data_IF_020534983414
#
_entry.id   IF_020534983414
#
_cell.length_a   1.000
_cell.length_b   1.000
_cell.length_c   1.000
_cell.angle_alpha   90.00
_cell.angle_beta   90.00
_cell.angle_gamma   90.00
#
_symmetry.space_group_name_H-M   'P 1'
#
loop_
_entity.id
_entity.type
_entity.pdbx_description
1 polymer ?
#
# COMPACT_ATOMS: atom_id res chain seq x y z
N UNK A 1 14.03 11.22 13.73
CA UNK A 1 13.33 11.74 15.13
C UNK A 1 13.23 10.53 15.92
N UNK A 2 13.96 10.29 17.10
CA UNK A 2 13.24 9.37 17.69
C UNK A 2 11.95 8.76 17.94
N UNK A 3 11.40 7.34 17.88
CA UNK A 3 10.29 7.09 18.19
C UNK A 3 10.28 7.66 19.60
N UNK A 4 8.91 8.10 20.22
CA UNK A 4 8.43 7.74 21.37
C UNK A 4 7.92 6.78 22.31
N UNK A 5 7.38 5.60 21.69
CA UNK A 5 7.27 4.44 22.17
C UNK A 5 8.45 3.59 22.63
N UNK A 6 9.56 3.46 21.69
CA UNK A 6 10.32 2.52 22.34
C UNK A 6 11.33 3.68 23.07
N UNK A 7 11.85 4.76 23.40
CA UNK A 7 11.90 5.53 24.16
C UNK A 7 11.14 5.32 25.76
N UNK A 8 9.95 5.32 25.71
CA UNK A 8 8.98 5.54 26.75
C UNK A 8 8.67 3.78 28.04
N UNK A 9 8.74 3.35 26.64
CA UNK A 9 7.57 1.65 27.25
C UNK A 9 8.92 0.29 26.89
N UNK A 10 9.46 0.08 26.45
CA UNK A 10 10.31 -0.95 26.63
C UNK A 10 9.66 -2.40 26.36
N UNK A 11 8.50 -2.25 26.06
CA UNK A 11 7.39 -3.76 26.22
C UNK A 11 6.71 -3.62 24.92
N UNK A 12 7.32 -4.86 24.49
CA UNK A 12 6.98 -5.21 23.00
C UNK A 12 5.73 -6.17 23.23
N UNK A 13 4.13 -6.02 22.34
CA UNK A 13 3.18 -7.20 22.49
C UNK A 13 4.36 -8.78 22.29
N UNK A 14 3.98 -9.69 23.14
CA UNK A 14 4.23 -11.30 22.91
C UNK A 14 3.66 -11.96 21.86
N UNK A 15 4.58 -12.59 20.92
CA UNK A 15 4.17 -13.34 19.80
C UNK A 15 2.62 -13.92 20.34
N UNK A 16 2.51 -14.32 20.87
CA UNK A 16 1.33 -15.29 21.65
C UNK A 16 0.11 -14.21 22.12
N UNK A 17 0.44 -13.01 22.69
CA UNK A 17 -0.88 -11.97 22.70
C UNK A 17 -1.02 -11.47 21.59
N UNK A 18 -0.40 -11.48 20.35
CA UNK A 18 -0.14 -10.82 19.25
C UNK A 18 -1.36 -12.15 18.03
N UNK A 19 -0.88 -13.22 18.37
CA UNK A 19 -2.09 -14.31 17.86
C UNK A 19 -3.63 -14.08 18.35
N UNK A 20 -3.17 -14.19 19.69
CA UNK A 20 -4.67 -14.24 20.52
C UNK A 20 -5.38 -13.11 19.88
N UNK A 21 -4.97 -11.76 19.82
CA UNK A 21 -5.57 -10.85 19.39
C UNK A 21 -5.70 -10.82 17.41
N UNK A 22 -5.27 -11.94 17.05
CA UNK A 22 -5.36 -11.93 15.54
C UNK A 22 -6.59 -12.81 15.78
N UNK A 23 -6.79 -13.91 16.52
CA UNK A 23 -7.64 -15.05 16.33
C UNK A 23 -8.77 -14.37 16.66
N UNK A 24 -8.97 -13.76 17.45
CA UNK A 24 -10.03 -13.11 17.75
C UNK A 24 -10.84 -11.92 17.22
N UNK A 25 -9.90 -11.38 16.58
CA UNK A 25 -9.83 -9.70 15.46
C UNK A 25 -11.25 -9.66 14.93
N UNK A 26 -11.98 -11.13 14.54
CA UNK A 26 -13.46 -10.80 13.70
C UNK A 26 -14.55 -10.63 15.07
N UNK A 27 -14.46 -11.67 15.87
CA UNK A 27 -15.15 -11.04 16.95
C UNK A 27 -15.12 -9.85 17.60
N UNK A 28 -14.02 -9.58 17.91
CA UNK A 28 -13.93 -8.15 18.60
C UNK A 28 -14.65 -6.52 17.53
N UNK A 29 -14.00 -7.00 16.56
CA UNK A 29 -14.23 -5.62 15.22
C UNK A 29 -16.09 -5.98 15.04
N UNK A 30 -16.83 -7.03 15.18
CA UNK A 30 -18.20 -7.19 15.37
C UNK A 30 -18.37 -6.68 16.60
N UNK A 31 -18.14 -6.76 18.03
CA UNK A 31 -18.69 -6.06 19.00
C UNK A 31 -18.40 -4.23 19.10
N UNK A 32 -17.21 -3.76 18.41
CA UNK A 32 -16.86 -2.47 18.60
C UNK A 32 -17.84 -1.97 17.12
N UNK A 33 -17.95 -2.57 16.22
CA UNK A 33 -19.40 -2.11 15.52
C UNK A 33 -20.35 -1.73 16.06
N UNK A 34 -20.87 -3.23 16.90
CA UNK A 34 -22.52 -3.04 17.58
C UNK A 34 -22.68 -1.59 18.81
N UNK A 35 -21.33 -1.70 19.55
CA UNK A 35 -21.61 -0.77 20.85
C UNK A 35 -21.20 0.76 20.04
N UNK A 36 -20.11 0.89 18.77
CA UNK A 36 -20.30 2.33 17.97
C UNK A 36 -21.72 2.82 17.70
N UNK A 37 -22.04 1.76 16.59
CA UNK A 37 -23.55 2.03 16.21
C UNK A 37 -24.84 2.24 17.31
N UNK A 38 -24.61 1.77 18.48
CA UNK A 38 -25.28 2.41 19.43
C UNK A 38 -24.76 4.02 20.30
N UNK A 39 -23.93 4.11 20.14
CA UNK A 39 -22.83 5.51 20.58
C UNK A 39 -23.56 6.56 19.03
N UNK A 40 -23.71 6.26 18.33
CA UNK A 40 -24.13 6.99 16.53
C UNK A 40 -25.30 7.49 17.11
N UNK A 41 -26.08 7.12 17.70
CA UNK A 41 -27.61 7.19 18.03
C UNK A 41 -27.86 8.83 19.36
N UNK A 42 -27.07 9.00 19.86
CA UNK A 42 -26.36 9.68 20.81
C UNK A 42 -25.68 11.02 20.18
N UNK A 43 -24.72 10.47 19.36
CA UNK A 43 -23.86 11.91 18.94
C UNK A 43 -23.30 11.50 17.83
N UNK A 44 -23.00 12.87 16.88
CA UNK A 44 -23.12 12.77 15.42
C UNK A 44 -21.49 12.53 15.75
N UNK A 45 -20.67 11.43 15.77
CA UNK A 45 -19.46 11.41 15.18
C UNK A 45 -18.64 10.59 13.99
N UNK A 46 -19.67 10.23 13.22
CA UNK A 46 -19.09 10.04 11.69
C UNK A 46 -19.97 11.07 10.66
N UNK A 47 -20.49 12.22 11.14
CA UNK A 47 -21.34 13.22 10.12
C UNK A 47 -21.95 12.92 8.87
N UNK A 48 -22.24 12.98 7.79
CA UNK A 48 -22.76 12.54 6.94
C UNK A 48 -22.43 11.28 6.28
N UNK A 49 -21.44 10.46 6.94
CA UNK A 49 -20.74 9.20 6.30
C UNK A 49 -21.81 7.94 6.40
N UNK A 50 -21.69 7.25 5.56
CA UNK A 50 -22.50 6.03 5.87
C UNK A 50 -21.96 4.83 7.05
N UNK A 51 -23.01 4.56 7.53
CA UNK A 51 -22.29 2.94 8.50
C UNK A 51 -21.15 2.29 8.18
N UNK A 52 -21.47 1.68 6.60
CA UNK A 52 -20.29 0.70 5.97
C UNK A 52 -19.09 1.27 6.20
N UNK A 53 -19.16 2.39 6.09
CA UNK A 53 -17.53 3.58 5.89
C UNK A 53 -16.85 3.31 7.65
N UNK A 54 -17.57 3.48 8.51
CA UNK A 54 -17.38 3.49 9.76
C UNK A 54 -17.23 1.67 10.05
N UNK A 55 -17.45 0.82 9.93
CA UNK A 55 -17.40 -0.68 9.74
C UNK A 55 -16.26 -0.86 8.90
N UNK A 56 -15.93 -0.89 7.98
CA UNK A 56 -15.06 -0.78 7.05
C UNK A 56 -13.25 0.41 7.61
N UNK A 57 -13.62 1.04 8.47
CA UNK A 57 -12.67 1.63 9.46
C UNK A 57 -12.36 0.74 10.16
N UNK A 58 -13.12 0.11 11.29
CA UNK A 58 -12.89 -0.67 12.43
C UNK A 58 -12.64 -1.93 11.71
N UNK A 59 -12.75 -2.76 10.96
CA UNK A 59 -11.98 -3.71 10.25
C UNK A 59 -10.52 -3.35 9.72
N UNK A 60 -10.25 -2.50 9.30
CA UNK A 60 -8.67 -1.86 8.32
C UNK A 60 -8.17 -1.63 9.70
N UNK A 61 -8.51 -1.06 10.93
CA UNK A 61 -8.12 -0.88 12.14
C UNK A 61 -7.43 -2.09 12.66
N UNK A 62 -8.57 -2.89 13.19
CA UNK A 62 -7.94 -4.00 13.41
C UNK A 62 -6.75 -5.00 12.84
N UNK A 63 -7.07 -5.19 11.55
CA UNK A 63 -6.15 -5.64 10.52
C UNK A 63 -4.92 -5.26 10.52
N UNK A 64 -4.65 -3.55 10.84
CA UNK A 64 -3.77 -2.94 11.03
C UNK A 64 -2.67 -3.58 11.86
N UNK A 65 -3.78 -3.17 13.39
CA UNK A 65 -2.75 -3.76 14.72
C UNK A 65 -2.55 -5.08 14.72
N UNK A 66 -2.99 -5.90 14.39
CA UNK A 66 -2.75 -7.28 13.95
C UNK A 66 -1.05 -7.00 13.42
N UNK A 67 -0.48 -6.26 12.29
CA UNK A 67 0.54 -6.37 11.68
C UNK A 67 1.11 -5.51 13.37
N UNK A 68 1.19 -4.62 13.25
CA UNK A 68 1.64 -4.16 14.49
C UNK A 68 2.09 -5.06 15.36
N UNK A 69 1.16 -5.71 16.19
CA UNK A 69 1.51 -6.51 16.96
C UNK A 69 2.81 -7.54 16.98
N UNK A 70 2.25 -8.51 15.59
CA UNK A 70 3.02 -9.45 14.99
C UNK A 70 4.18 -9.08 14.81
N UNK A 71 4.52 -7.57 14.19
CA UNK A 71 5.84 -7.46 13.99
C UNK A 71 6.61 -6.47 15.09
N UNK A 72 6.39 -6.07 16.27
CA UNK A 72 6.54 -5.45 16.88
C UNK A 72 6.95 -3.88 16.23
N UNK A 73 6.37 -3.35 15.64
CA UNK A 73 6.40 -2.31 14.62
C UNK A 73 5.53 -0.73 14.85
N UNK A 74 6.48 -0.57 15.93
CA UNK A 74 5.19 0.63 16.69
C UNK A 74 5.91 2.19 16.02
N UNK A 75 7.07 1.99 15.26
CA UNK A 75 7.02 3.09 14.52
C UNK A 75 6.09 3.33 13.07
N UNK A 76 5.73 2.35 12.69
CA UNK A 76 4.79 2.49 12.12
C UNK A 76 3.65 2.95 12.26
N UNK A 77 3.45 2.18 13.21
CA UNK A 77 1.78 3.02 14.36
C UNK A 77 1.64 4.65 14.36
N UNK A 78 3.09 4.60 14.49
CA UNK A 78 3.44 6.52 15.25
C UNK A 78 2.81 7.41 14.04
N UNK A 79 3.60 6.54 12.83
CA UNK A 79 3.69 7.32 11.74
C UNK A 79 2.09 7.16 10.65
N UNK A 80 1.34 6.31 10.75
CA UNK A 80 0.64 6.06 10.56
C UNK A 80 -1.23 6.78 11.11
N UNK A 81 -0.73 6.91 12.91
CA UNK A 81 -1.67 7.54 13.25
C UNK A 81 -1.87 9.07 12.89
N UNK A 82 -0.83 10.09 12.72
CA UNK A 82 -1.28 11.09 12.23
C UNK A 82 -1.71 11.36 11.07
N UNK A 83 -1.43 10.61 10.13
CA UNK A 83 -2.59 10.46 8.76
C UNK A 83 -3.60 9.81 8.97
N UNK A 84 -4.10 9.12 9.81
CA UNK A 84 -5.37 8.47 10.00
C UNK A 84 -6.20 9.33 10.43
N UNK A 85 -5.78 10.05 11.56
CA UNK A 85 -6.52 11.12 12.45
C UNK A 85 -6.90 12.10 11.45
N UNK A 86 -5.78 12.95 10.78
CA UNK A 86 -6.32 13.85 9.50
C UNK A 86 -7.55 13.57 8.67
N UNK A 87 -6.89 12.18 8.12
CA UNK A 87 -7.86 12.06 6.87
C UNK A 87 -9.37 11.77 7.23
N UNK A 88 -9.48 11.13 8.47
CA UNK A 88 -10.75 10.65 9.30
C UNK A 88 -11.71 12.24 9.49
N UNK A 89 -11.07 12.93 10.08
CA UNK A 89 -11.49 14.62 10.29
C UNK A 89 -11.82 14.99 8.91
N UNK A 90 -10.95 15.48 8.27
CA UNK A 90 -10.99 15.81 6.52
C UNK A 90 -12.43 14.97 5.53
N UNK A 91 -12.78 13.87 6.35
CA UNK A 91 -14.08 13.06 5.52
C UNK A 91 -15.11 13.48 6.80
N UNK A 92 -15.30 14.19 7.48
CA UNK A 92 -16.31 14.71 8.41
C UNK A 92 -16.35 14.21 9.92
N UNK A 93 -15.47 13.48 9.62
CA UNK A 93 -16.25 12.32 11.36
C UNK A 93 -15.66 13.35 12.48
N UNK A 94 -15.87 13.43 13.28
CA UNK A 94 -15.92 14.07 14.87
C UNK A 94 -14.47 14.01 15.29
N UNK A 95 -14.21 15.08 16.18
CA UNK A 95 -12.72 14.84 16.73
C UNK A 95 -13.20 14.15 17.92
N UNK A 96 -14.33 13.76 18.45
CA UNK A 96 -14.61 12.75 19.43
C UNK A 96 -14.54 11.49 18.99
N UNK A 97 -14.85 11.25 17.86
CA UNK A 97 -14.94 9.96 17.32
C UNK A 97 -13.40 8.74 17.89
N UNK A 98 -12.58 9.30 17.73
CA UNK A 98 -11.12 8.48 17.89
C UNK A 98 -11.19 8.19 19.49
N UNK A 99 -11.31 8.91 20.12
CA UNK A 99 -11.78 8.72 21.53
C UNK A 99 -12.47 7.74 21.83
N UNK A 100 -14.08 7.82 21.69
CA UNK A 100 -14.76 6.88 21.45
C UNK A 100 -14.44 5.45 21.06
N UNK A 101 -13.61 5.40 19.85
CA UNK A 101 -13.47 4.28 19.09
C UNK A 101 -12.35 3.64 19.84
N UNK A 102 -11.24 4.24 19.55
CA UNK A 102 -10.33 3.86 21.19
C UNK A 102 -10.55 3.18 22.58
N UNK A 103 -11.79 3.58 22.86
CA UNK A 103 -12.13 3.51 24.48
C UNK A 103 -13.14 1.64 24.14
N UNK A 104 -14.05 2.00 22.89
CA UNK A 104 -14.79 1.02 22.66
C UNK A 104 -13.88 -0.19 22.54
N UNK A 105 -12.66 -0.09 21.89
CA UNK A 105 -11.65 -1.28 21.37
C UNK A 105 -10.93 -1.65 22.78
N UNK A 106 -10.31 -1.25 23.78
CA UNK A 106 -9.91 -1.40 24.96
C UNK A 106 -11.13 -2.29 25.61
N UNK A 107 -12.37 -1.77 25.67
CA UNK A 107 -13.63 -2.51 26.85
C UNK A 107 -13.92 -3.63 26.20
N UNK A 108 -14.20 -3.87 24.47
CA UNK A 108 -13.95 -4.98 23.53
C UNK A 108 -12.83 -5.85 23.75
N UNK A 109 -11.66 -5.33 23.96
CA UNK A 109 -10.41 -6.50 24.16
C UNK A 109 -10.26 -7.32 25.37
N UNK A 110 -10.53 -6.22 26.49
CA UNK A 110 -10.44 -6.93 27.84
C UNK A 110 -11.63 -7.97 27.67
N UNK A 111 -13.04 -7.78 27.15
CA UNK A 111 -13.87 -8.61 27.69
C UNK A 111 -13.80 -10.02 26.46
N UNK A 112 -12.81 -10.13 25.73
CA UNK A 112 -13.01 -11.09 24.40
C UNK A 112 -11.37 -11.52 25.02
N UNK A 113 -10.34 -11.43 24.68
CA UNK A 113 -9.14 -11.38 24.60
C UNK A 113 -8.60 -12.54 26.68
N UNK A 114 -7.73 -13.20 26.20
CA UNK A 114 -7.33 -13.84 27.87
C UNK A 114 -6.20 -12.50 28.40
N UNK A 115 -6.06 -12.76 29.55
CA UNK A 115 -5.65 -11.52 30.72
C UNK A 115 -4.55 -11.29 30.46
N UNK A 116 -3.58 -11.98 30.01
CA UNK A 116 -2.20 -11.97 29.46
C UNK A 116 -2.57 -10.89 28.37
N UNK A 117 -2.56 -11.53 27.14
CA UNK A 117 -3.10 -10.73 25.88
C UNK A 117 -4.14 -9.40 25.92
N UNK A 118 -5.09 -9.69 26.65
CA UNK A 118 -5.56 -7.95 26.87
C UNK A 118 -4.78 -6.95 27.55
N UNK A 119 -4.00 -7.75 28.69
CA UNK A 119 -3.25 -6.59 29.23
C UNK A 119 -2.37 -6.07 28.56
N UNK A 120 -1.47 -6.14 27.29
CA UNK A 120 -0.38 -6.80 26.14
C UNK A 120 -0.96 -5.00 25.57
N UNK A 121 -2.55 -6.06 24.79
CA UNK A 121 -2.86 -4.99 23.99
C UNK A 121 -3.04 -3.65 24.31
N UNK A 122 -3.78 -3.52 25.31
CA UNK A 122 -4.28 -2.41 26.11
C UNK A 122 -3.39 -1.22 26.54
N UNK A 123 -2.46 -1.97 27.07
CA UNK A 123 -1.29 -0.68 27.19
C UNK A 123 -0.79 0.16 25.83
N UNK A 124 -0.90 -0.51 24.69
CA UNK A 124 -0.65 0.10 23.21
C UNK A 124 -2.07 1.23 23.10
N UNK A 125 -3.14 0.80 23.03
CA UNK A 125 -4.53 1.19 23.22
C UNK A 125 -4.18 2.90 23.80
N UNK A 126 -4.16 2.63 25.00
CA UNK A 126 -3.76 3.47 25.70
C UNK A 126 -3.32 4.77 25.40
N UNK A 127 -1.93 4.04 24.94
CA UNK A 127 -1.30 5.20 24.50
C UNK A 127 -1.71 5.97 23.07
N UNK A 128 -2.32 4.96 22.21
CA UNK A 128 -2.93 5.77 21.24
C UNK A 128 -4.06 6.60 21.41
N UNK A 129 -4.63 6.39 22.52
CA UNK A 129 -5.36 7.46 23.26
C UNK A 129 -4.60 9.08 23.51
N UNK A 130 -3.55 8.69 24.50
CA UNK A 130 -2.52 9.67 24.81
C UNK A 130 -1.82 10.49 23.83
N UNK A 131 -1.55 9.85 22.76
CA UNK A 131 -1.31 10.61 21.60
C UNK A 131 -1.83 11.26 20.61
N UNK A 132 -3.51 11.16 20.11
CA UNK A 132 -4.37 11.43 20.12
C UNK A 132 -4.63 13.15 21.10
N UNK A 133 -4.77 12.66 22.32
CA UNK A 133 -4.72 14.37 23.36
C UNK A 133 -3.70 15.32 23.03
N UNK A 134 -2.22 14.35 22.62
CA UNK A 134 -1.72 15.59 21.85
C UNK A 134 -1.66 15.92 20.68
N UNK A 135 -2.47 15.54 20.25
CA UNK A 135 -2.26 15.84 18.09
C UNK A 135 -2.96 17.11 17.96
N UNK A 136 -2.01 17.86 17.41
CA UNK A 136 -2.45 19.13 16.85
C UNK A 136 -3.00 18.80 15.49
N UNK A 137 -4.08 19.10 15.06
CA UNK A 137 -5.06 19.20 13.72
C UNK A 137 -3.98 19.75 13.08
N UNK A 138 -3.19 20.80 13.02
CA UNK A 138 -2.73 21.86 12.40
C UNK A 138 -1.97 21.33 10.77
N UNK A 139 -2.51 20.98 9.91
CA UNK A 139 -1.79 20.10 8.88
C UNK A 139 -0.40 20.68 8.63
N UNK A 140 0.46 19.56 8.76
CA UNK A 140 2.25 19.99 8.80
C UNK A 140 2.51 20.29 7.48
N UNK A 141 2.68 21.57 7.56
CA UNK A 141 3.14 22.30 6.03
C UNK A 141 4.12 21.05 5.78
N UNK A 142 3.82 20.47 4.32
CA UNK A 142 5.29 20.25 3.33
C UNK A 142 5.96 21.33 3.24
N UNK A 143 7.22 21.26 4.06
CA UNK A 143 8.17 22.20 4.02
C UNK A 143 8.97 21.74 2.11
N UNK A 144 8.20 22.82 1.37
CA UNK A 144 8.42 23.02 0.28
C UNK A 144 9.70 23.84 -0.11
N UNK A 145 10.57 22.88 0.07
CA UNK A 145 11.88 23.71 -0.62
C UNK A 145 11.91 24.12 -1.71
N UNK A 146 12.14 24.94 -2.04
CA UNK A 146 12.14 25.48 -3.11
C UNK A 146 13.05 25.76 -4.02
N UNK A 147 13.23 24.05 -4.61
CA UNK A 147 13.96 23.71 -6.21
C UNK A 147 13.51 24.49 -7.13
N UNK A 148 14.15 25.36 -8.17
CA UNK A 148 14.47 25.55 -9.36
C UNK A 148 13.46 24.49 -10.54
N UNK A 149 12.55 24.59 -10.30
CA UNK A 149 11.96 23.56 -11.32
C UNK A 149 12.40 23.97 -13.16
N UNK A 150 13.51 22.87 -13.68
CA UNK A 150 13.90 22.91 -14.81
C UNK A 150 12.04 23.03 -15.97
N UNK A 151 12.42 24.04 -17.03
CA UNK A 151 11.03 24.04 -18.33
C UNK A 151 10.77 22.67 -18.44
N UNK A 152 11.32 21.44 -18.79
CA UNK A 152 10.46 20.06 -18.80
C UNK A 152 10.12 19.78 -18.06
N UNK A 153 10.42 19.73 -16.59
CA UNK A 153 9.65 19.58 -15.14
C UNK A 153 7.82 20.40 -15.25
N UNK A 154 8.33 21.68 -16.00
CA UNK A 154 7.33 22.08 -15.68
C UNK A 154 6.08 21.86 -16.42
N UNK A 155 6.46 21.55 -17.67
CA UNK A 155 5.78 20.78 -18.75
C UNK A 155 4.74 19.75 -18.67
N UNK A 156 5.95 18.60 -17.73
CA UNK A 156 5.19 17.27 -16.96
C UNK A 156 4.29 17.46 -16.13
N UNK A 157 4.61 18.64 -14.92
CA UNK A 157 3.11 18.75 -13.97
C UNK A 157 1.65 19.41 -14.55
N UNK A 158 2.46 20.41 -15.53
CA UNK A 158 0.65 20.56 -16.55
C UNK A 158 0.21 19.43 -17.12
N UNK A 159 0.93 18.81 -17.80
CA UNK A 159 -0.02 17.64 -18.49
C UNK A 159 -0.40 16.65 -17.31
N UNK A 160 0.33 16.89 -15.77
CA UNK A 160 -0.22 15.70 -15.16
C UNK A 160 -1.10 16.15 -13.96
N UNK A 161 -1.68 17.99 -14.62
CA UNK A 161 -2.70 18.44 -13.86
C UNK A 161 -3.73 18.50 -14.69
N UNK A 162 -3.85 18.13 -15.79
CA UNK A 162 -4.62 18.40 -17.05
C UNK A 162 -4.84 16.65 -16.87
N UNK A 163 -4.10 15.52 -16.71
CA UNK A 163 -4.68 14.11 -16.62
C UNK A 163 -5.54 14.16 -15.39
N UNK A 164 -4.73 14.47 -14.07
CA UNK A 164 -5.57 14.57 -13.11
C UNK A 164 -7.10 15.30 -13.39
N UNK A 165 -7.57 16.54 -14.17
CA UNK A 165 -8.87 16.83 -14.12
C UNK A 165 -9.84 16.38 -15.34
N UNK A 166 -9.61 15.27 -16.09
CA UNK A 166 -9.47 14.59 -16.82
C UNK A 166 -10.38 13.49 -16.09
N UNK A 167 -9.56 13.22 -15.12
CA UNK A 167 -9.85 11.76 -14.57
C UNK A 167 -11.00 11.84 -13.69
N UNK A 168 -10.98 13.09 -12.71
CA UNK A 168 -11.96 12.94 -12.10
C UNK A 168 -13.27 13.13 -12.37
N UNK A 169 -13.53 13.69 -13.74
CA UNK A 169 -14.46 13.88 -14.40
C UNK A 169 -14.77 12.73 -15.68
N UNK A 170 -14.24 11.70 -14.99
CA UNK A 170 -14.33 10.36 -16.36
C UNK A 170 -14.10 10.72 -17.81
N UNK A 171 -13.32 11.68 -18.18
CA UNK A 171 -13.43 12.20 -19.24
C UNK A 171 -12.03 10.91 -20.17
N UNK A 172 -12.49 10.05 -20.90
CA UNK A 172 -11.34 9.02 -21.07
C UNK A 172 -11.21 9.40 -22.80
N UNK A 173 -11.63 10.30 -23.48
CA UNK A 173 -11.12 10.25 -24.58
C UNK A 173 -10.25 11.77 -24.12
N UNK A 174 -10.35 12.76 -23.28
CA UNK A 174 -9.38 13.78 -23.32
C UNK A 174 -8.25 13.10 -22.87
N UNK A 175 -8.38 12.15 -21.96
CA UNK A 175 -7.37 11.24 -20.98
C UNK A 175 -6.17 10.78 -22.12
N UNK A 176 -6.90 10.01 -22.83
CA UNK A 176 -5.97 9.34 -23.87
C UNK A 176 -5.76 10.03 -24.97
N UNK A 177 -6.30 11.10 -25.39
CA UNK A 177 -5.10 12.00 -26.71
C UNK A 177 -3.78 12.78 -25.89
N UNK A 178 -4.46 13.30 -24.71
CA UNK A 178 -3.16 13.78 -23.70
C UNK A 178 -2.19 12.41 -23.62
N UNK A 179 -2.46 11.31 -23.25
CA UNK A 179 -1.30 10.36 -22.99
C UNK A 179 -0.51 10.21 -24.51
N UNK A 180 -1.64 9.93 -25.19
CA UNK A 180 -0.95 9.80 -26.90
C UNK A 180 -0.17 10.65 -27.49
N UNK A 181 -0.18 12.08 -27.22
CA UNK A 181 0.28 12.85 -27.30
C UNK A 181 2.07 12.98 -26.96
N UNK A 182 1.98 12.94 -25.84
CA UNK A 182 3.21 12.47 -25.18
C UNK A 182 4.37 11.00 -25.75
N UNK A 183 3.52 10.26 -25.86
CA UNK A 183 3.97 9.20 -26.29
C UNK A 183 4.46 9.34 -27.78
N UNK A 184 6.10 8.61 -28.23
CA UNK A 184 6.68 8.78 -29.54
C UNK A 184 7.94 7.65 -29.33
N UNK A 185 8.62 7.53 -28.03
CA UNK A 185 9.32 6.17 -27.79
C UNK A 185 9.32 5.39 -26.22
N UNK A 186 10.32 4.74 -26.31
CA UNK A 186 10.32 3.83 -24.98
C UNK A 186 10.46 4.54 -23.91
N UNK A 187 11.45 5.84 -23.65
CA UNK A 187 11.44 6.45 -22.47
C UNK A 187 10.29 7.67 -22.24
N UNK A 188 9.60 8.18 -23.20
CA UNK A 188 8.87 8.78 -23.27
C UNK A 188 7.76 8.28 -22.71
N UNK A 189 7.22 6.91 -22.86
CA UNK A 189 6.40 5.89 -22.33
C UNK A 189 6.65 5.53 -20.83
N UNK A 190 7.73 5.39 -20.57
CA UNK A 190 8.06 5.16 -19.19
C UNK A 190 8.28 6.52 -18.11
N UNK A 191 8.45 7.33 -19.01
CA UNK A 191 8.15 9.12 -18.59
C UNK A 191 6.43 9.09 -18.24
N UNK A 192 5.90 8.63 -18.76
CA UNK A 192 4.42 8.47 -18.84
C UNK A 192 3.80 8.05 -17.62
N UNK A 193 3.97 6.82 -17.27
CA UNK A 193 4.02 6.06 -16.90
C UNK A 193 3.96 6.41 -15.15
N UNK A 194 5.52 6.91 -15.33
CA UNK A 194 5.79 7.10 -13.56
C UNK A 194 6.19 8.35 -13.49
N UNK A 195 6.24 9.71 -14.28
CA UNK A 195 5.76 10.99 -13.77
C UNK A 195 4.36 11.66 -14.30
N UNK A 196 3.35 10.63 -14.64
CA UNK A 196 2.23 11.92 -15.12
C UNK A 196 1.19 10.79 -14.77
N UNK A 197 1.12 9.39 -14.87
CA UNK A 197 -0.29 8.70 -14.55
C UNK A 197 0.02 8.48 -12.66
N UNK A 198 0.74 7.83 -12.66
CA UNK A 198 1.13 7.64 -11.59
C UNK A 198 1.30 8.62 -10.23
N UNK A 199 1.75 9.52 -10.73
CA UNK A 199 1.66 11.51 -9.52
C UNK A 199 0.61 11.87 -9.74
N UNK A 200 -0.31 11.61 -10.88
CA UNK A 200 -1.83 11.89 -11.25
C UNK A 200 -2.69 11.17 -10.57
N UNK A 201 -2.58 9.38 -10.18
CA UNK A 201 -3.05 9.09 -9.49
C UNK A 201 -2.85 8.90 -8.29
N UNK A 202 -1.70 9.81 -7.44
CA UNK A 202 -1.32 10.02 -6.13
C UNK A 202 -2.37 11.33 -5.59
N UNK A 203 -1.98 11.74 -6.82
CA UNK A 203 -3.23 13.25 -6.03
C UNK A 203 -4.64 12.90 -6.22
N UNK A 204 -4.89 12.05 -7.44
CA UNK A 204 -6.53 11.49 -7.18
C UNK A 204 -6.73 10.94 -5.59
N UNK A 205 -5.63 10.05 -5.04
CA UNK A 205 -5.48 9.11 -3.74
C UNK A 205 -5.46 10.48 -2.90
N UNK A 206 -4.73 11.67 -2.66
CA UNK A 206 -5.10 12.56 -1.87
C UNK A 206 -5.97 13.13 -1.96
N UNK A 207 -6.44 13.39 -3.00
CA UNK A 207 -7.73 14.30 -2.93
C UNK A 207 -9.05 13.53 -2.06
N UNK A 208 -9.10 11.70 -2.43
CA UNK A 208 -10.15 11.27 -1.68
C UNK A 208 -9.60 11.20 -0.53
N UNK A 209 -8.71 10.76 0.22
CA UNK A 209 -8.09 10.79 1.48
C UNK A 209 -8.56 11.92 2.38
N UNK A 210 -8.26 12.99 1.40
CA UNK A 210 -8.93 14.54 2.21
C UNK A 210 -10.40 14.91 2.23
N UNK A 211 -11.03 14.27 1.30
CA UNK A 211 -12.53 14.05 1.13
C UNK A 211 -13.08 14.99 -0.03
N UNK A 212 -12.15 15.43 -0.81
CA UNK A 212 -12.23 16.47 -2.06
C UNK A 212 -12.92 16.06 -2.95
N UNK A 213 -12.62 14.68 -3.21
CA UNK A 213 -13.59 14.16 -4.02
C UNK A 213 -14.01 12.15 -3.60
N UNK A 214 -15.01 12.32 -4.18
CA UNK A 214 -16.00 10.92 -3.53
C UNK A 214 -15.46 9.31 -3.88
N UNK A 215 -15.22 8.37 -3.16
CA UNK A 215 -15.31 7.07 -3.98
C UNK A 215 -15.46 7.04 -5.54
N UNK A 216 -16.34 7.16 -5.72
CA UNK A 216 -17.06 7.11 -6.98
C UNK A 216 -16.31 7.90 -7.83
N UNK A 217 -15.89 9.06 -7.54
CA UNK A 217 -14.50 9.75 -8.56
C UNK A 217 -13.58 8.73 -8.57
N UNK A 218 -12.66 8.61 -7.75
CA UNK A 218 -11.41 7.63 -7.23
C UNK A 218 -11.38 6.20 -8.61
N UNK A 219 -13.01 5.40 -8.15
CA UNK A 219 -13.16 4.60 -8.97
C UNK A 219 -13.27 4.76 -10.15
N UNK A 220 -13.66 5.89 -10.72
CA UNK A 220 -13.97 6.24 -11.89
C UNK A 220 -12.33 6.19 -12.79
N UNK A 221 -11.89 7.11 -11.90
CA UNK A 221 -10.32 7.81 -12.43
C UNK A 221 -9.33 6.65 -12.58
N UNK A 222 -9.69 4.95 -11.55
CA UNK A 222 -8.63 4.08 -11.87
C UNK A 222 -9.13 3.34 -13.14
N UNK A 223 -10.87 3.64 -13.14
CA UNK A 223 -11.50 3.17 -14.57
C UNK A 223 -10.84 3.50 -15.86
N UNK A 224 -10.73 4.97 -15.71
CA UNK A 224 -10.57 5.53 -17.00
C UNK A 224 -8.83 5.08 -16.91
N UNK A 225 -8.43 5.04 -16.28
CA UNK A 225 -6.22 4.91 -16.42
C UNK A 225 -6.02 3.46 -16.45
N UNK A 226 -7.13 2.36 -16.23
CA UNK A 226 -6.82 0.67 -16.62
C UNK A 226 -7.36 0.88 -18.28
N UNK A 227 -7.66 1.68 -18.23
CA UNK A 227 -8.38 1.71 -19.93
C UNK A 227 -7.35 2.36 -21.11
N UNK A 228 -6.94 3.36 -20.60
CA UNK A 228 -5.81 3.80 -21.03
C UNK A 228 -4.26 3.08 -21.52
N UNK A 229 -4.04 2.09 -20.19
CA UNK A 229 -3.30 1.39 -20.06
C UNK A 229 -3.18 0.35 -20.90
N UNK A 230 -4.47 -0.28 -21.01
CA UNK A 230 -4.63 -1.48 -22.09
C UNK A 230 -4.56 -0.64 -23.35
N UNK A 231 -4.94 0.17 -23.57
CA UNK A 231 -4.65 0.98 -25.09
C UNK A 231 -3.68 1.28 -25.11
N UNK A 232 -2.66 1.72 -24.82
CA UNK A 232 -0.98 1.56 -24.76
C UNK A 232 -0.67 0.51 -24.81
N UNK A 233 -0.62 -0.63 -24.13
CA UNK A 233 -0.01 -2.26 -24.28
C UNK A 233 -0.20 -2.68 -25.34
N UNK A 234 -1.62 -2.44 -26.45
CA UNK A 234 -1.68 -2.60 -27.39
C UNK A 234 -0.70 -2.03 -28.66
N UNK A 235 -0.47 -1.07 -28.28
CA UNK A 235 0.62 -0.11 -29.70
C UNK A 235 1.89 -0.50 -29.38
N UNK A 236 2.54 -0.63 -28.26
CA UNK A 236 3.69 -0.63 -27.31
C UNK A 236 4.15 -2.00 -27.20
N UNK A 237 3.50 -2.97 -26.53
CA UNK A 237 4.19 -3.99 -25.75
C UNK A 237 3.82 -5.20 -26.81
N UNK A 238 2.82 -5.48 -27.63
CA UNK A 238 3.07 -6.48 -27.96
C UNK A 238 3.58 -7.13 -29.42
N UNK A 239 4.74 -6.10 -29.43
CA UNK A 239 5.48 -6.83 -30.45
C UNK A 239 7.12 -6.31 -29.63
N UNK A 240 6.98 -6.37 -28.61
CA UNK A 240 8.42 -6.16 -27.93
C UNK A 240 8.98 -7.90 -28.13
N UNK A 241 10.06 -7.58 -27.92
CA UNK A 241 11.34 -9.41 -28.16
C UNK A 241 11.33 -8.97 -26.84
N UNK A 242 11.09 -11.01 -26.21
CA UNK A 242 10.97 -11.43 -25.08
C UNK A 242 12.56 -12.03 -25.18
N UNK A 243 13.51 -11.06 -24.48
CA UNK A 243 15.21 -11.36 -24.43
C UNK A 243 15.78 -11.52 -23.07
N UNK A 244 15.14 -11.79 -22.22
CA UNK A 244 15.48 -12.26 -20.78
C UNK A 244 14.69 -13.41 -19.84
N UNK A 245 14.49 -13.65 -18.92
CA UNK A 245 13.57 -14.45 -18.13
C UNK A 245 12.52 -14.49 -17.77
N UNK A 246 11.62 -16.00 -17.63
CA UNK A 246 10.41 -15.32 -16.48
C UNK A 246 10.26 -15.00 -15.61
N UNK A 247 9.70 -14.10 -15.26
CA UNK A 247 9.02 -13.28 -14.18
C UNK A 247 7.73 -13.63 -13.75
N UNK A 248 7.12 -13.54 -12.18
CA UNK A 248 6.06 -13.45 -11.85
C UNK A 248 5.84 -11.84 -11.23
N UNK A 249 4.64 -11.20 -11.35
CA UNK A 249 4.88 -10.11 -10.82
C UNK A 249 3.00 -9.65 -10.42
N UNK A 250 3.08 -9.40 -8.77
CA UNK A 250 1.30 -9.25 -8.19
C UNK A 250 1.62 -8.72 -7.10
N UNK A 251 0.12 -8.46 -7.01
CA UNK A 251 0.15 -7.73 -4.97
C UNK A 251 -0.08 -8.93 -3.86
N UNK A 252 0.27 -8.37 -2.77
CA UNK A 252 0.17 -9.26 -1.96
C UNK A 252 -1.44 -9.77 -1.76
N UNK A 253 -1.55 -11.23 -1.19
CA UNK A 253 -2.71 -11.21 -0.69
C UNK A 253 -3.91 -10.41 0.19
N UNK A 254 -5.12 -10.05 -0.26
CA UNK A 254 -5.78 -8.96 0.31
C UNK A 254 -5.88 -7.45 -0.03
N UNK A 255 -4.37 -7.30 -1.08
CA UNK A 255 -4.14 -6.43 -1.46
C UNK A 255 -4.69 -5.76 -2.97
N UNK A 256 -5.39 -5.02 -3.40
CA UNK A 256 -6.57 -4.75 -4.47
C UNK A 256 -5.48 -3.45 -5.22
N UNK A 257 -4.81 -2.46 -4.92
CA UNK A 257 -4.50 -1.86 -5.35
C UNK A 257 -2.95 -2.03 -6.43
N UNK A 258 -3.50 -2.40 -7.98
CA UNK A 258 -2.88 -3.14 -9.03
C UNK A 258 -2.03 -2.32 -9.62
N UNK A 259 -2.57 -0.79 -9.57
CA UNK A 259 -2.24 0.34 -10.47
C UNK A 259 -0.39 0.18 -10.72
N UNK A 260 0.31 0.39 -9.62
CA UNK A 260 1.52 0.72 -9.53
C UNK A 260 2.16 -0.77 -9.41
N UNK A 261 1.87 -1.84 -9.06
CA UNK A 261 2.96 -2.97 -9.82
C UNK A 261 2.44 -3.75 -11.18
N UNK A 262 0.92 -2.99 -12.33
CA UNK A 262 0.96 -2.89 -13.27
C UNK A 262 1.97 -2.06 -14.17
N UNK A 263 2.45 -0.84 -13.64
CA UNK A 263 3.48 -0.25 -14.22
C UNK A 263 4.53 -0.81 -14.53
N UNK A 264 4.96 -1.55 -13.15
CA UNK A 264 6.36 -2.44 -12.70
C UNK A 264 6.04 -3.13 -13.91
N UNK A 265 5.00 -3.90 -14.54
CA UNK A 265 5.06 -5.05 -15.08
C UNK A 265 4.86 -4.96 -16.62
N UNK A 266 4.45 -4.05 -17.08
CA UNK A 266 4.03 -3.08 -18.30
C UNK A 266 6.20 -2.76 -18.41
N UNK A 267 6.29 -2.24 -17.87
CA UNK A 267 8.26 -1.68 -17.78
C UNK A 267 9.40 -3.14 -17.59
N UNK A 268 8.91 -3.58 -17.34
CA UNK A 268 9.69 -4.68 -17.60
C UNK A 268 9.47 -5.34 -18.81
N UNK A 269 8.28 -5.57 -19.20
CA UNK A 269 8.22 -6.39 -20.53
C UNK A 269 8.49 -5.84 -21.35
N UNK A 270 9.04 -4.17 -21.67
CA UNK A 270 9.83 -2.88 -22.17
C UNK A 270 11.26 -3.37 -22.24
N UNK A 271 11.50 -3.64 -21.35
CA UNK A 271 13.03 -4.71 -20.52
C UNK A 271 13.17 -5.67 -21.25
N UNK A 272 12.10 -6.36 -22.18
CA UNK A 272 12.11 -7.45 -22.64
C UNK A 272 11.73 -9.12 -21.84
N UNK A 273 11.53 -8.74 -20.28
CA UNK A 273 11.35 -10.00 -19.39
C UNK A 273 9.81 -10.73 -19.92
N UNK A 274 10.19 -11.94 -19.82
CA UNK A 274 8.86 -12.33 -19.91
C UNK A 274 8.10 -12.55 -18.73
N UNK A 275 7.16 -11.44 -19.07
CA UNK A 275 6.23 -11.54 -17.67
C UNK A 275 4.86 -12.02 -16.81
N UNK A 276 4.53 -12.87 -16.11
CA UNK A 276 3.45 -13.41 -15.90
C UNK A 276 3.17 -12.29 -14.86
N UNK A 277 1.97 -11.48 -15.21
CA UNK A 277 1.26 -10.43 -14.37
C UNK A 277 0.04 -10.53 -13.90
N UNK A 278 -0.17 -11.59 -12.81
CA UNK A 278 -1.01 -11.93 -11.93
C UNK A 278 -1.95 -10.88 -10.96
N UNK A 279 -1.88 -9.75 -11.67
CA UNK A 279 -3.14 -8.38 -10.81
C UNK A 279 -3.12 -8.19 -9.53
N UNK A 280 -4.09 -8.54 -8.83
CA UNK A 280 -4.19 -8.62 -7.64
C UNK A 280 -5.30 -9.56 -6.66
N UNK A 281 -5.24 -9.26 -5.41
CA UNK A 281 -5.34 -10.11 -4.47
C UNK A 281 -5.41 -11.56 -4.62
N UNK A 282 -4.04 -12.40 -5.16
CA UNK A 282 -4.58 -14.12 -5.53
C UNK A 282 -4.09 -14.67 -3.68
N UNK A 283 -4.69 -15.74 -3.79
CA UNK A 283 -4.34 -16.20 -2.61
C UNK A 283 -3.18 -16.96 -2.58
N UNK A 284 -2.55 -17.27 -1.62
CA UNK A 284 -1.20 -17.38 -0.95
C UNK A 284 -1.02 -18.63 -2.16
N UNK A 285 -1.97 -19.73 -1.54
CA UNK A 285 -1.99 -21.21 -2.01
C UNK A 285 -1.68 -21.09 -3.43
N UNK A 286 -2.34 -20.46 -4.33
CA UNK A 286 -2.33 -20.72 -5.31
C UNK A 286 -1.22 -19.75 -6.20
N UNK A 287 -1.07 -18.59 -5.34
CA UNK A 287 0.16 -18.04 -6.02
C UNK A 287 1.03 -19.12 -5.81
N UNK A 288 1.69 -19.78 -4.85
CA UNK A 288 3.02 -20.93 -4.44
C UNK A 288 2.79 -22.08 -5.78
N UNK A 289 1.05 -22.68 -6.06
CA UNK A 289 1.10 -23.42 -6.78
C UNK A 289 1.65 -23.24 -8.23
N UNK A 290 1.61 -21.66 -8.88
CA UNK A 290 1.66 -20.84 -10.04
C UNK A 290 3.14 -20.56 -10.06
N UNK A 291 3.53 -20.13 -9.14
CA UNK A 291 5.43 -20.22 -8.81
C UNK A 291 6.15 -21.42 -8.94
N UNK A 292 5.84 -22.58 -8.57
CA UNK A 292 5.90 -23.71 -8.74
C UNK A 292 5.71 -24.48 -10.28
N UNK A 293 4.66 -24.46 -10.81
CA UNK A 293 4.36 -24.23 -12.41
C UNK A 293 5.20 -23.83 -13.07
N UNK A 294 5.27 -22.68 -12.72
CA UNK A 294 5.94 -21.59 -14.06
C UNK A 294 6.96 -21.43 -13.99
N UNK A 295 7.96 -21.79 -12.74
CA UNK A 295 9.34 -21.77 -12.54
C UNK A 295 9.93 -20.45 -12.48
N UNK A 296 9.63 -19.24 -12.21
CA UNK A 296 9.91 -17.66 -12.75
C UNK A 296 11.74 -18.02 -11.92
N UNK A 297 12.24 -16.49 -12.64
CA UNK A 297 13.90 -16.58 -12.17
C UNK A 297 13.43 -15.83 -10.97
N UNK A 298 12.43 -14.83 -10.46
CA UNK A 298 12.25 -14.10 -9.47
C UNK A 298 10.41 -13.86 -9.48
N UNK A 299 10.55 -13.27 -8.41
CA UNK A 299 9.17 -12.88 -7.92
C UNK A 299 9.08 -11.36 -8.05
N UNK A 300 7.91 -10.47 -8.01
CA UNK A 300 7.91 -9.24 -7.92
C UNK A 300 6.82 -8.79 -6.96
N UNK A 301 6.53 -8.59 -5.64
CA UNK A 301 5.42 -8.13 -4.61
C UNK A 301 5.11 -7.02 -4.30
N UNK A 302 4.33 -6.55 -4.91
CA UNK A 302 3.24 -5.05 -4.41
C UNK A 302 3.00 -5.38 -3.19
N UNK A 303 3.06 -4.09 -2.12
CA UNK A 303 2.27 -3.63 -0.98
C UNK A 303 1.81 -2.04 -0.95
N UNK A 304 0.43 -1.62 -0.78
CA UNK A 304 0.03 -0.50 -1.03
C UNK A 304 -0.23 0.16 0.63
N UNK A 305 -1.22 -0.43 0.84
CA UNK A 305 -1.66 -0.70 2.80
C UNK A 305 -0.64 -1.65 3.28
N UNK A 306 -0.18 -0.47 4.75
CA UNK A 306 0.87 -1.30 5.62
C UNK A 306 -0.05 -2.38 6.01
N UNK A 307 -1.69 -2.49 6.21
CA UNK A 307 -2.01 -3.52 6.86
C UNK A 307 -1.98 -5.01 5.96
N UNK A 308 -1.69 -4.86 4.83
CA UNK A 308 -1.34 -6.23 4.01
C UNK A 308 0.35 -6.36 4.10
N UNK A 309 0.95 -5.75 4.92
CA UNK A 309 2.65 -6.50 4.98
C UNK A 309 2.65 -7.54 5.81
N UNK A 310 2.04 -7.79 6.38
CA UNK A 310 2.28 -9.64 7.32
C UNK A 310 1.65 -10.93 5.79
N UNK A 311 0.84 -10.20 5.09
CA UNK A 311 -0.02 -10.73 3.98
C UNK A 311 1.73 -11.22 2.96
N UNK A 312 2.31 -10.35 2.32
CA UNK A 312 3.46 -10.57 2.03
C UNK A 312 4.62 -11.15 2.61
N UNK A 313 4.53 -11.08 4.18
CA UNK A 313 5.44 -12.23 4.63
C UNK A 313 5.32 -13.41 4.87
N UNK A 314 3.85 -13.51 4.91
CA UNK A 314 3.10 -14.90 4.98
C UNK A 314 3.63 -15.72 3.72
N UNK A 315 3.24 -15.21 2.69
CA UNK A 315 3.80 -15.49 1.03
C UNK A 315 5.00 -16.17 1.19
N UNK A 316 6.35 -14.64 0.96
CA UNK A 316 7.52 -14.87 1.49
C UNK A 316 8.24 -16.22 2.20
N UNK A 317 7.66 -16.62 3.32
CA UNK A 317 7.98 -17.59 4.40
C UNK A 317 7.61 -18.96 3.95
N UNK A 318 6.28 -19.00 2.79
CA UNK A 318 5.81 -19.70 2.46
C UNK A 318 6.81 -20.39 1.24
N UNK A 319 6.98 -19.43 0.56
CA UNK A 319 8.09 -19.52 -0.46
C UNK A 319 9.28 -19.89 -0.27
N UNK A 320 10.21 -19.50 1.16
CA UNK A 320 11.76 -19.65 1.82
C UNK A 320 11.53 -20.83 2.22
N UNK A 321 10.32 -21.23 2.74
CA UNK A 321 10.32 -23.02 3.57
C UNK A 321 10.01 -23.93 2.51
N UNK A 322 9.76 -23.69 1.17
CA UNK A 322 9.74 -24.71 0.66
C UNK A 322 10.87 -25.63 0.01
N UNK A 323 11.36 -26.69 -0.12
CA UNK A 323 13.03 -26.61 -0.34
C UNK A 323 12.93 -26.27 -1.86
N UNK A 324 12.09 -26.61 -2.92
CA UNK A 324 11.60 -26.38 -4.16
C UNK A 324 12.16 -25.06 -4.87
N UNK A 325 11.20 -23.97 -3.74
CA UNK A 325 11.23 -22.60 -4.07
C UNK A 325 12.27 -21.82 -3.38
N UNK A 326 13.07 -22.10 -2.36
CA UNK A 326 13.62 -21.48 -0.95
C UNK A 326 14.69 -20.47 -1.68
N UNK A 327 15.62 -21.08 -3.24
CA UNK A 327 16.64 -20.30 -4.11
C UNK A 327 15.57 -19.07 -4.99
N UNK A 328 14.62 -19.33 -4.73
CA UNK A 328 13.92 -18.21 -5.60
C UNK A 328 13.85 -16.98 -5.19
N UNK A 329 14.71 -15.86 -5.77
CA UNK A 329 14.95 -14.58 -5.65
C UNK A 329 13.34 -13.86 -5.88
N UNK A 330 13.24 -12.88 -4.28
CA UNK A 330 11.58 -12.19 -4.01
C UNK A 330 12.47 -10.73 -3.57
N UNK A 331 11.69 -9.75 -4.92
CA UNK A 331 11.88 -8.37 -5.11
C UNK A 331 10.40 -8.03 -4.32
N UNK A 332 10.52 -7.43 -3.01
CA UNK A 332 9.16 -6.50 -2.52
C UNK A 332 9.08 -4.83 -2.54
N UNK A 333 8.09 -4.45 -3.14
CA UNK A 333 7.70 -3.10 -3.34
C UNK A 333 6.62 -2.32 -2.99
N UNK A 334 6.50 -1.19 -3.19
CA UNK A 334 5.31 -0.32 -3.08
C UNK A 334 5.02 0.62 -2.15
N UNK A 335 3.87 0.91 -1.64
CA UNK A 335 4.01 2.30 -1.14
C UNK A 335 4.04 2.07 0.22
N UNK A 336 3.34 0.67 1.25
CA UNK A 336 3.81 0.47 2.38
C UNK A 336 4.88 0.61 2.85
N UNK A 337 5.94 0.30 2.33
CA UNK A 337 7.87 0.54 2.49
C UNK A 337 8.05 1.62 2.74
N UNK A 338 7.32 2.85 2.27
CA UNK A 338 8.06 4.12 2.64
C UNK A 338 7.70 4.16 4.12
N UNK A 339 6.78 3.50 4.72
CA UNK A 339 6.80 4.25 5.96
C UNK A 339 7.03 2.72 7.15
N UNK A 340 7.54 1.84 6.47
CA UNK A 340 7.99 0.64 7.46
C UNK A 340 9.69 0.36 7.46
N UNK A 341 10.05 1.02 8.33
CA UNK A 341 11.72 0.52 8.79
C UNK A 341 11.92 -0.63 8.49
N UNK A 342 11.38 -1.39 9.69
CA UNK A 342 11.70 -2.56 9.43
C UNK A 342 11.94 -4.48 8.42
N UNK A 343 12.32 -3.63 7.16
CA UNK A 343 12.70 -4.19 6.05
C UNK A 343 13.12 -5.58 6.18
N UNK A 344 14.32 -5.85 7.05
CA UNK A 344 14.63 -7.01 6.97
C UNK A 344 13.55 -8.47 7.85
N UNK A 345 13.01 -7.49 8.14
CA UNK A 345 12.03 -8.63 8.31
C UNK A 345 10.91 -9.54 7.91
N UNK A 346 10.64 -8.50 6.69
CA UNK A 346 9.74 -9.15 5.67
C UNK A 346 9.99 -10.35 4.76
N UNK A 347 11.91 -10.66 4.98
CA UNK A 347 11.88 -12.19 4.37
C UNK A 347 12.44 -11.78 2.93
N UNK A 348 11.93 -10.50 1.95
CA UNK A 348 12.57 -10.55 0.49
C UNK A 348 14.32 -10.23 0.61
N UNK A 349 14.62 -11.02 -0.73
CA UNK A 349 16.03 -10.32 -1.23
C UNK A 349 16.67 -9.10 -0.70
N UNK A 350 15.79 -8.37 -2.01
CA UNK A 350 15.40 -7.29 -2.18
C UNK A 350 13.83 -6.17 -1.78
N UNK A 351 14.17 -4.92 -1.14
CA UNK A 351 12.72 -3.97 -1.26
C UNK A 351 13.16 -2.79 -2.19
N UNK A 352 12.04 -2.56 -2.94
CA UNK A 352 12.23 -1.54 -3.79
C UNK A 352 11.39 -0.70 -3.25
N UNK A 353 11.79 1.13 -3.45
CA UNK A 353 10.77 1.90 -3.31
C UNK A 353 10.76 2.59 -4.66
N UNK A 354 11.05 2.21 -5.42
CA UNK A 354 10.33 3.01 -6.79
C UNK A 354 10.81 1.92 -7.90
N UNK A 355 10.21 2.39 -8.83
CA UNK A 355 9.50 1.48 -10.15
C UNK A 355 11.59 1.86 -10.87
N UNK A 356 12.57 2.69 -10.88
CA UNK A 356 13.45 2.53 -11.78
C UNK A 356 14.85 1.22 -10.66
N UNK A 357 14.45 1.32 -8.98
CA UNK A 357 15.21 0.52 -8.15
C UNK A 357 14.84 -0.93 -8.66
N UNK A 358 13.32 -0.82 -9.13
CA UNK A 358 12.97 -2.63 -9.50
C UNK A 358 13.45 -2.91 -10.94
N UNK A 359 13.87 -2.21 -11.61
CA UNK A 359 14.33 -2.22 -13.00
C UNK A 359 15.94 -3.03 -13.05
N UNK A 360 16.56 -1.78 -12.07
CA UNK A 360 17.95 -1.76 -11.98
C UNK A 360 18.25 -3.54 -11.34
N UNK A 361 17.12 -3.65 -9.95
CA UNK A 361 17.61 -4.72 -9.26
C UNK A 361 17.39 -6.11 -10.54
N UNK A 362 16.45 -6.01 -11.46
CA UNK A 362 15.91 -7.02 -11.88
C UNK A 362 17.17 -7.32 -12.86
N UNK A 363 17.64 -5.97 -13.59
CA UNK A 363 18.97 -6.34 -14.74
C UNK A 363 20.07 -6.58 -13.94
N UNK A 364 20.23 -6.55 -12.63
CA UNK A 364 21.50 -7.04 -11.76
C UNK A 364 21.46 -8.32 -11.83
N UNK A 365 19.75 -9.34 -10.86
CA UNK A 365 19.98 -10.59 -11.36
C UNK A 365 20.01 -11.33 -12.31
N UNK A 366 19.23 -10.84 -13.53
CA UNK A 366 19.52 -10.82 -14.99
C UNK A 366 21.05 -11.39 -14.92
N UNK A 367 22.20 -10.55 -15.03
CA UNK A 367 23.67 -10.80 -15.18
C UNK A 367 24.44 -11.64 -13.71
N UNK A 368 23.68 -11.29 -12.96
CA UNK A 368 24.39 -12.36 -12.02
C UNK A 368 24.15 -14.25 -12.32
N UNK A 369 22.90 -14.33 -12.75
CA UNK A 369 22.14 -16.01 -13.10
C UNK A 369 23.04 -16.05 -14.84
N UNK A 370 23.27 -15.18 -15.70
CA UNK A 370 23.79 -15.82 -16.81
C UNK A 370 25.67 -15.37 -16.85
N UNK A 371 26.40 -14.99 -15.96
CA UNK A 371 27.55 -14.51 -15.70
C UNK A 371 28.12 -13.40 -16.94
N UNK A 372 27.29 -12.55 -16.89
CA UNK A 372 27.69 -11.41 -17.48
C UNK A 372 28.43 -10.03 -16.22
N UNK A 373 29.05 -10.29 -15.80
CA UNK A 373 29.89 -9.85 -14.29
C UNK A 373 31.05 -9.36 -14.89
N UNK A 374 31.05 -7.48 -15.16
CA UNK A 374 32.13 -6.81 -15.05
C UNK A 374 33.32 -6.80 -15.95
N UNK A 375 32.76 -6.07 -17.33
CA UNK A 375 34.17 -5.32 -17.89
C UNK A 375 33.67 -4.01 -17.29
N UNK A 376 34.66 -3.41 -16.48
CA UNK A 376 34.95 -2.53 -16.07
C UNK A 376 35.42 -1.47 -17.35
#
# INVERSE_FOLDING_TARGET
MDNQWGKIYGKTVSYSSATNYKENLDVMTKKVNDIMEEKLLKENLIGDNPLTVMFNNHENHGKFMTNVFLLNDYELLEKSLNWVFSSYIARGFSENYFKEVLSTWIQVINLTLDIFAAREITEVYYWMENFYDEFDVNPIEEKKLSIKESPFEVVLKDKKNMLFSYLIEGDYKSSLELVKEIIHDKESLSNIYTKIIKEAMYDVGKAWEMGEISISQEHLATSVISRIMANIYMDYFILTEITKGKIIVTTATNEYHELGIRIVADLLELDGWDVIYLGSNIPKEDLVKTILKERPSFLVISVTMAFNISKAKEIIDEIKGNDDLRKLKILAGGQAFNYFDNKSKIGADKISLSVSETLDTAREWWKEANGEGEEL
#
